data_IF_750902900646
#
_entry.id   IF_750902900646
#
_cell.length_a   1.000
_cell.length_b   1.000
_cell.length_c   1.000
_cell.angle_alpha   90.00
_cell.angle_beta   90.00
_cell.angle_gamma   90.00
#
_symmetry.space_group_name_H-M   'P 1'
#
loop_
_entity.id
_entity.type
_entity.pdbx_description
1 polymer ?
#
# COMPACT_ATOMS: atom_id res chain seq x y z
N UNK A 1 -31.31 -78.91 3.33
CA UNK A 1 -30.67 -79.52 4.31
C UNK A 1 -28.82 -78.76 4.53
N UNK A 2 -28.75 -79.05 5.57
CA UNK A 2 -27.53 -77.88 5.98
C UNK A 2 -26.40 -79.01 6.15
N UNK A 3 -25.68 -78.31 5.55
CA UNK A 3 -23.85 -78.41 6.10
C UNK A 3 -22.90 -77.57 6.08
N UNK A 4 -21.96 -77.23 6.99
CA UNK A 4 -21.16 -76.55 7.13
C UNK A 4 -19.49 -76.84 7.17
N UNK A 5 -18.60 -75.69 7.08
CA UNK A 5 -16.89 -76.06 7.93
C UNK A 5 -15.86 -75.98 6.51
N UNK A 6 -14.56 -74.98 6.67
CA UNK A 6 -14.56 -74.39 7.78
C UNK A 6 -13.09 -73.01 7.13
N UNK A 7 -13.38 -72.07 7.66
CA UNK A 7 -12.69 -70.78 7.27
C UNK A 7 -10.69 -71.57 7.37
N UNK A 8 -10.24 -70.21 6.49
CA UNK A 8 -8.69 -69.92 7.28
C UNK A 8 -8.79 -68.17 7.09
N UNK A 9 -8.07 -67.78 8.08
CA UNK A 9 -8.61 -65.92 7.88
C UNK A 9 -7.09 -65.87 7.28
N UNK A 10 -7.05 -64.85 6.34
CA UNK A 10 -5.77 -64.08 5.84
C UNK A 10 -5.72 -62.22 5.91
N UNK A 11 -4.56 -62.02 6.47
CA UNK A 11 -4.77 -60.63 7.31
C UNK A 11 -4.68 -59.64 6.32
N UNK A 12 -5.43 -58.40 6.12
CA UNK A 12 -5.04 -57.35 5.56
C UNK A 12 -4.34 -57.23 5.09
N UNK A 13 -3.32 -57.21 3.76
CA UNK A 13 -2.49 -56.19 3.20
C UNK A 13 -2.87 -54.58 3.09
N UNK A 14 -1.88 -53.95 3.44
CA UNK A 14 -1.82 -52.74 3.37
C UNK A 14 -2.45 -52.19 1.76
N UNK A 15 -3.20 -51.22 1.84
CA UNK A 15 -3.72 -50.43 0.65
C UNK A 15 -2.57 -48.75 1.04
N UNK A 16 -2.19 -49.39 -0.40
CA UNK A 16 -0.94 -48.22 -1.45
C UNK A 16 -1.99 -47.05 -1.89
N UNK A 17 -2.26 -45.80 -0.80
CA UNK A 17 -2.91 -44.43 -1.28
C UNK A 17 -2.07 -44.45 -2.35
N UNK A 18 -2.11 -43.96 -3.42
CA UNK A 18 -1.77 -43.68 -4.21
C UNK A 18 -1.62 -41.39 -4.74
N UNK A 19 -0.37 -41.84 -4.31
CA UNK A 19 -0.17 -39.99 -4.38
C UNK A 19 -0.15 -39.60 -5.53
N UNK A 20 -1.14 -38.55 -5.65
CA UNK A 20 -1.27 -37.79 -7.53
C UNK A 20 -2.40 -36.67 -7.09
N UNK A 21 -1.86 -35.63 -6.46
CA UNK A 21 -2.60 -34.25 -6.75
C UNK A 21 -2.49 -33.41 -5.91
N UNK A 22 -1.11 -33.07 -5.48
CA UNK A 22 -0.99 -31.61 -4.65
C UNK A 22 -0.30 -31.18 -5.86
N UNK A 23 -1.10 -29.80 -6.48
CA UNK A 23 -0.41 -28.90 -7.01
C UNK A 23 0.45 -28.16 -6.28
N UNK A 24 1.81 -28.51 -6.41
CA UNK A 24 2.99 -27.03 -5.44
C UNK A 24 2.47 -26.47 -6.60
N UNK A 25 2.07 -25.17 -5.43
CA UNK A 25 2.30 -23.75 -5.93
C UNK A 25 4.00 -23.60 -5.42
N UNK A 26 4.73 -23.64 -6.47
CA UNK A 26 5.94 -23.47 -6.53
C UNK A 26 6.17 -21.59 -6.53
N UNK A 27 6.48 -20.95 -4.85
CA UNK A 27 7.09 -20.06 -5.46
C UNK A 27 7.93 -19.56 -6.60
N UNK A 28 7.54 -18.90 -7.40
CA UNK A 28 8.95 -18.34 -8.45
C UNK A 28 9.26 -17.96 -7.67
N UNK A 29 10.97 -18.52 -7.72
CA UNK A 29 12.27 -17.72 -7.11
C UNK A 29 11.92 -16.10 -7.97
N UNK A 30 12.44 -14.87 -7.82
CA UNK A 30 12.66 -13.64 -8.23
C UNK A 30 13.20 -13.90 -9.40
N UNK A 31 13.10 -13.86 -11.29
CA UNK A 31 14.37 -13.46 -11.90
C UNK A 31 15.11 -12.73 -11.63
N UNK A 32 16.42 -13.98 -11.53
CA UNK A 32 17.72 -13.16 -11.56
C UNK A 32 17.78 -11.28 -12.46
N UNK A 33 18.22 -10.88 -11.24
CA UNK A 33 18.08 -9.26 -12.03
C UNK A 33 19.27 -9.27 -13.64
N UNK A 34 18.38 -8.80 -15.29
CA UNK A 34 19.40 -9.00 -15.45
C UNK A 34 19.75 -7.61 -15.85
N UNK A 35 21.55 -7.75 -16.19
CA UNK A 35 22.21 -6.70 -16.05
C UNK A 35 22.07 -5.73 -17.37
N UNK A 36 21.49 -4.43 -16.86
CA UNK A 36 21.52 -3.66 -18.09
C UNK A 36 19.86 -3.20 -17.95
N UNK A 37 18.61 -3.32 -17.59
CA UNK A 37 17.79 -2.90 -17.85
C UNK A 37 17.18 -1.64 -16.32
N UNK A 38 17.33 -0.51 -16.68
CA UNK A 38 16.75 0.43 -15.90
C UNK A 38 15.75 0.22 -14.84
N UNK A 39 15.91 0.13 -13.26
CA UNK A 39 15.37 0.25 -12.37
C UNK A 39 13.95 1.23 -12.76
N UNK A 40 12.56 0.85 -12.65
CA UNK A 40 11.57 2.08 -12.09
C UNK A 40 10.48 1.47 -11.61
N UNK A 41 10.41 2.44 -10.53
CA UNK A 41 9.50 1.99 -9.07
C UNK A 41 8.77 2.88 -9.04
N UNK A 42 7.36 2.59 -8.69
CA UNK A 42 6.07 3.30 -9.17
C UNK A 42 5.79 2.71 -7.76
N UNK A 43 4.80 3.90 -6.87
CA UNK A 43 4.03 3.96 -5.77
C UNK A 43 2.98 5.07 -5.53
N UNK A 44 1.48 4.74 -5.30
CA UNK A 44 0.97 6.19 -4.84
C UNK A 44 0.11 5.85 -4.24
N UNK A 45 -0.51 6.89 -3.38
CA UNK A 45 -1.12 7.14 -1.92
C UNK A 45 -2.56 8.37 -2.51
N UNK A 46 -3.22 7.86 -1.58
CA UNK A 46 -4.32 8.63 -2.07
C UNK A 46 -4.36 10.20 -0.74
N UNK A 47 -5.19 11.27 -1.21
CA UNK A 47 -5.17 12.51 -0.90
C UNK A 47 -6.09 12.42 0.48
N UNK A 48 -5.81 11.74 1.54
CA UNK A 48 -6.65 11.77 2.90
C UNK A 48 -6.02 12.70 4.17
N UNK A 49 -5.31 14.01 3.32
CA UNK A 49 -4.63 14.24 4.43
C UNK A 49 -4.11 14.24 5.15
N UNK A 50 -3.40 14.76 6.37
CA UNK A 50 -2.19 14.62 7.04
C UNK A 50 -1.41 12.35 7.26
N UNK A 51 -0.77 12.18 6.63
CA UNK A 51 -0.24 11.05 7.23
C UNK A 51 -0.51 11.12 8.74
N UNK A 52 -1.04 9.53 8.68
CA UNK A 52 -0.30 9.36 10.65
C UNK A 52 0.86 8.33 10.67
N UNK A 53 1.21 8.04 11.63
CA UNK A 53 2.45 7.20 12.27
C UNK A 53 2.33 5.82 11.80
N UNK A 54 1.43 5.22 11.36
CA UNK A 54 0.97 3.46 10.53
C UNK A 54 1.56 3.87 9.29
N UNK A 55 0.97 5.08 8.47
CA UNK A 55 1.27 5.35 7.15
C UNK A 55 2.94 5.55 6.85
N UNK A 56 3.43 6.04 8.05
CA UNK A 56 4.76 7.08 7.77
C UNK A 56 5.93 5.90 7.75
N UNK A 57 5.40 5.17 8.90
CA UNK A 57 6.30 3.52 9.23
C UNK A 57 6.27 2.41 8.66
N UNK A 58 4.98 2.13 7.48
CA UNK A 58 4.82 1.38 6.55
C UNK A 58 5.02 1.00 5.89
N UNK A 59 4.92 2.73 4.91
CA UNK A 59 5.13 3.17 3.32
C UNK A 59 6.06 4.35 3.38
N UNK A 60 6.33 5.57 4.08
CA UNK A 60 6.72 6.35 3.50
C UNK A 60 8.10 6.89 3.85
N UNK A 61 8.63 5.89 5.40
CA UNK A 61 10.18 5.67 5.56
C UNK A 61 10.65 4.95 4.80
N UNK A 62 10.32 4.10 4.39
CA UNK A 62 10.21 2.73 3.08
C UNK A 62 10.71 3.90 1.80
N UNK A 63 9.67 4.67 1.30
CA UNK A 63 10.00 5.20 0.44
C UNK A 63 11.31 6.26 0.25
N UNK A 64 11.69 7.02 1.95
CA UNK A 64 13.01 7.72 1.63
C UNK A 64 14.13 6.57 1.57
N UNK A 65 14.18 6.00 2.14
CA UNK A 65 14.87 4.75 2.34
C UNK A 65 15.03 3.84 0.65
N UNK A 66 14.40 3.88 -0.27
CA UNK A 66 14.34 3.55 -1.29
C UNK A 66 15.01 4.56 -2.40
N UNK A 67 14.83 5.76 -2.20
CA UNK A 67 15.27 7.20 -2.70
C UNK A 67 16.67 7.07 -2.21
N UNK A 68 17.30 6.25 -1.16
CA UNK A 68 18.53 6.92 -0.98
C UNK A 68 19.65 5.99 -1.43
N UNK A 69 18.96 4.53 -1.09
CA UNK A 69 19.42 3.49 -1.28
C UNK A 69 19.13 3.15 -2.95
N UNK A 70 18.22 3.83 -3.78
CA UNK A 70 18.66 3.17 -5.31
C UNK A 70 19.77 3.90 -6.24
N UNK A 71 20.00 2.94 -7.07
CA UNK A 71 21.01 3.65 -8.10
C UNK A 71 20.79 4.99 -8.63
N UNK A 72 21.50 5.91 -9.26
CA UNK A 72 21.13 6.86 -9.81
C UNK A 72 20.26 7.02 -10.95
N UNK A 73 20.62 5.85 -11.84
CA UNK A 73 19.78 5.12 -13.04
C UNK A 73 18.25 4.81 -12.63
N UNK A 74 18.24 5.02 -11.30
CA UNK A 74 16.85 4.00 -11.43
C UNK A 74 15.77 5.43 -11.14
N UNK A 75 15.08 5.33 -12.00
CA UNK A 75 13.81 6.23 -11.59
C UNK A 75 12.71 5.72 -10.70
N UNK A 76 11.99 6.98 -9.95
CA UNK A 76 11.23 6.87 -8.95
C UNK A 76 10.31 7.72 -9.09
N UNK A 77 8.92 7.52 -9.17
CA UNK A 77 7.41 7.65 -9.12
C UNK A 77 6.62 7.41 -7.90
N UNK A 78 6.32 9.05 -7.35
CA UNK A 78 5.19 9.02 -5.68
C UNK A 78 3.93 9.65 -6.69
N UNK A 79 3.30 9.06 -6.56
CA UNK A 79 1.96 9.64 -7.22
C UNK A 79 0.82 9.77 -6.62
N UNK A 80 0.13 10.90 -5.75
CA UNK A 80 -0.68 11.77 -5.22
C UNK A 80 -1.91 11.11 -6.03
N UNK A 81 -2.55 10.34 -5.34
CA UNK A 81 -3.49 9.45 -6.46
C UNK A 81 -5.18 9.81 -6.01
N UNK A 82 -5.48 11.09 -6.70
CA UNK A 82 -6.40 11.99 -6.42
C UNK A 82 -8.05 11.31 -7.10
N UNK A 83 -7.64 10.44 -8.31
CA UNK A 83 -8.36 10.19 -9.15
C UNK A 83 -9.32 8.96 -8.71
N UNK A 84 -8.04 8.12 -7.64
CA UNK A 84 -8.56 6.60 -6.80
C UNK A 84 -9.73 8.00 -6.16
N UNK A 85 -9.46 9.21 -5.18
CA UNK A 85 -10.06 9.41 -4.10
C UNK A 85 -11.44 9.66 -4.52
N UNK A 86 -11.85 9.91 -5.64
CA UNK A 86 -13.04 10.70 -6.26
C UNK A 86 -14.00 9.51 -6.56
N UNK A 87 -13.69 7.95 -6.73
CA UNK A 87 -14.46 6.83 -6.30
C UNK A 87 -15.22 6.63 -5.28
N UNK A 88 -15.44 7.34 -4.44
CA UNK A 88 -16.22 7.65 -3.37
C UNK A 88 -16.42 9.24 -3.31
N UNK A 89 -17.72 9.96 -2.20
CA UNK A 89 -18.09 11.32 -2.94
C UNK A 89 -17.08 12.26 -2.16
N UNK A 90 -16.06 13.31 -2.85
CA UNK A 90 -15.53 14.02 -1.94
C UNK A 90 -15.47 15.16 -1.68
N UNK A 91 -15.35 16.08 -0.56
CA UNK A 91 -15.96 17.78 -0.41
C UNK A 91 -14.60 18.24 -1.74
N UNK A 92 -14.92 19.16 -2.37
CA UNK A 92 -13.65 19.66 -3.47
C UNK A 92 -12.80 20.70 -2.81
N UNK A 93 -13.40 21.38 -1.86
CA UNK A 93 -12.29 22.14 -0.92
C UNK A 93 -11.25 21.60 -0.28
N UNK A 94 -12.05 20.46 0.62
CA UNK A 94 -11.42 19.25 1.49
C UNK A 94 -10.02 18.79 0.70
N UNK A 95 -10.40 17.92 -0.59
CA UNK A 95 -9.62 17.65 -1.45
C UNK A 95 -8.67 17.90 -1.94
N UNK A 96 -9.20 19.15 -2.00
CA UNK A 96 -7.65 20.53 -2.86
C UNK A 96 -6.50 20.47 -1.93
N UNK A 97 -7.44 21.04 -0.37
CA UNK A 97 -6.47 20.99 0.95
C UNK A 97 -5.27 19.51 1.07
N UNK A 98 -6.60 18.63 0.97
CA UNK A 98 -5.64 17.32 1.00
C UNK A 98 -4.62 16.93 -0.21
N UNK A 99 -4.17 17.28 -1.25
CA UNK A 99 -3.85 16.99 -2.01
C UNK A 99 -2.39 18.02 -1.92
N UNK A 100 -2.30 19.15 -0.95
CA UNK A 100 -1.61 19.85 -0.71
C UNK A 100 -0.96 19.48 0.57
N UNK A 101 -1.53 19.08 1.55
CA UNK A 101 -1.23 18.62 2.94
C UNK A 101 -0.50 17.33 2.44
N UNK A 102 -0.83 16.24 1.60
CA UNK A 102 -0.22 15.39 1.01
C UNK A 102 1.02 15.57 0.47
N UNK A 103 1.38 16.74 -0.59
CA UNK A 103 2.70 16.70 -1.40
C UNK A 103 3.55 17.66 -0.13
N UNK A 104 3.20 18.48 1.15
CA UNK A 104 3.58 19.28 1.73
C UNK A 104 4.24 17.82 3.06
N UNK A 105 3.39 16.57 2.84
CA UNK A 105 3.98 15.64 3.82
C UNK A 105 5.28 15.06 3.47
N UNK A 106 4.80 14.29 2.22
CA UNK A 106 5.54 13.71 1.10
C UNK A 106 7.39 14.23 1.30
N UNK A 107 7.49 15.74 1.23
CA UNK A 107 8.68 16.60 0.78
C UNK A 107 8.96 16.88 2.71
N UNK A 108 7.95 16.91 3.27
CA UNK A 108 8.70 16.68 4.68
C UNK A 108 9.34 15.59 5.79
N UNK A 109 8.80 14.21 5.21
CA UNK A 109 9.40 13.46 5.54
C UNK A 109 10.77 13.11 4.81
N UNK A 110 11.18 13.77 3.79
CA UNK A 110 12.41 13.76 3.55
C UNK A 110 12.47 13.44 1.31
N UNK A 111 11.14 13.15 1.07
CA UNK A 111 11.53 13.06 -0.49
C UNK A 111 11.96 14.09 -1.12
N UNK A 112 12.87 14.19 -1.88
CA UNK A 112 13.79 14.91 -2.76
C UNK A 112 13.01 15.16 -4.07
N UNK A 113 12.08 16.21 -4.59
CA UNK A 113 11.64 15.99 -6.12
C UNK A 113 12.59 16.25 -7.25
N UNK A 114 14.23 16.26 -6.37
CA UNK A 114 15.58 16.33 -7.34
C UNK A 114 15.42 14.86 -8.17
N UNK A 115 14.98 13.95 -6.93
CA UNK A 115 15.72 12.56 -7.27
C UNK A 115 14.87 11.80 -7.49
N UNK A 116 13.60 11.91 -6.94
CA UNK A 116 12.29 11.21 -7.17
C UNK A 116 11.05 12.28 -8.57
N UNK A 117 10.30 11.60 -8.37
CA UNK A 117 9.08 12.47 -9.64
C UNK A 117 8.11 12.38 -8.44
N UNK A 118 7.82 13.38 -8.03
CA UNK A 118 6.05 13.64 -7.16
C UNK A 118 5.14 14.15 -7.90
N UNK A 119 4.03 13.51 -8.15
CA UNK A 119 3.04 14.38 -8.80
C UNK A 119 1.77 14.00 -8.42
N UNK A 120 0.84 14.93 -8.73
CA UNK A 120 -0.88 14.59 -9.04
C UNK A 120 -1.64 13.65 -9.81
N UNK A 121 -1.95 12.55 -9.45
CA UNK A 121 -2.41 11.36 -10.77
C UNK A 121 -3.28 12.11 -11.56
N UNK A 122 -4.46 13.39 -11.28
CA UNK A 122 -5.22 14.06 -12.46
C UNK A 122 -4.25 14.71 -12.97
N UNK A 123 -2.94 15.41 -13.01
CA UNK A 123 -2.20 16.08 -13.80
C UNK A 123 -1.52 15.80 -14.69
N UNK A 124 -1.92 14.41 -15.35
CA UNK A 124 -1.23 13.23 -16.51
C UNK A 124 -2.38 12.59 -16.69
N UNK A 125 -2.83 12.93 -17.65
CA UNK A 125 -4.39 12.52 -18.34
C UNK A 125 -4.03 11.05 -18.99
N UNK A 126 -2.80 11.33 -19.37
CA UNK A 126 -2.36 9.68 -19.89
C UNK A 126 -2.90 8.29 -18.83
N UNK A 127 -2.91 8.72 -17.70
CA UNK A 127 -3.75 7.52 -16.32
C UNK A 127 -4.69 7.07 -16.88
N UNK A 128 -5.96 8.39 -17.54
CA UNK A 128 -7.30 8.03 -17.36
C UNK A 128 -7.61 7.56 -18.88
N UNK A 129 -6.38 7.85 -19.79
CA UNK A 129 -6.29 7.37 -21.32
C UNK A 129 -6.13 6.02 -21.14
N UNK A 130 -4.89 5.65 -20.90
CA UNK A 130 -4.87 3.94 -20.44
C UNK A 130 -5.58 3.02 -19.66
N UNK A 131 -6.19 3.65 -18.66
CA UNK A 131 -7.14 2.91 -18.37
C UNK A 131 -8.44 2.95 -18.89
N UNK A 132 -9.11 3.69 -20.04
CA UNK A 132 -10.07 3.61 -20.96
C UNK A 132 -9.82 2.09 -21.54
N UNK A 133 -8.31 2.40 -22.23
CA UNK A 133 -7.48 1.13 -23.15
C UNK A 133 -7.54 -0.18 -22.74
N UNK A 134 -7.27 -0.14 -21.51
CA UNK A 134 -7.43 -1.55 -20.56
C UNK A 134 -8.07 -1.71 -19.96
N UNK A 135 -9.57 -0.76 -19.79
CA UNK A 135 -10.84 -1.45 -19.47
C UNK A 135 -11.55 -2.08 -20.90
N UNK A 136 -10.95 -1.88 -22.03
CA UNK A 136 -11.88 -2.92 -22.90
C UNK A 136 -10.87 -4.56 -22.97
N UNK A 137 -9.98 -4.26 -22.14
CA UNK A 137 -9.43 -6.09 -21.99
C UNK A 137 -9.94 -6.63 -21.01
N UNK A 138 -10.40 -5.88 -19.67
CA UNK A 138 -10.62 -6.14 -18.39
C UNK A 138 -11.76 -7.12 -18.42
N UNK A 139 -11.75 -8.33 -17.51
CA UNK A 139 -12.59 -8.73 -16.98
C UNK A 139 -13.74 -8.43 -15.76
N UNK A 140 -14.73 -8.66 -16.77
CA UNK A 140 -16.07 -8.04 -15.74
C UNK A 140 -15.95 -9.07 -14.09
N UNK A 141 -16.08 -10.09 -14.84
CA UNK A 141 -16.23 -11.29 -13.85
C UNK A 141 -14.92 -11.69 -12.67
N UNK A 142 -13.48 -10.91 -13.36
CA UNK A 142 -12.27 -11.01 -11.99
C UNK A 142 -12.47 -10.06 -11.52
N UNK A 143 -12.87 -8.58 -12.04
CA UNK A 143 -13.47 -7.95 -11.23
C UNK A 143 -14.23 -7.75 -10.52
N UNK A 144 -15.11 -8.40 -10.46
CA UNK A 144 -16.13 -8.94 -9.45
C UNK A 144 -16.49 -10.09 -8.36
N UNK A 145 -14.96 -10.77 -8.27
CA UNK A 145 -14.52 -11.30 -7.66
C UNK A 145 -13.32 -10.49 -6.37
N UNK A 146 -13.00 -9.70 -7.09
CA UNK A 146 -12.27 -8.76 -6.02
C UNK A 146 -12.70 -8.21 -4.40
N UNK A 147 -12.23 -8.10 -3.29
CA UNK A 147 -13.20 -8.24 -2.48
C UNK A 147 -13.11 -6.89 -1.88
N UNK A 148 -12.40 -5.97 -2.63
CA UNK A 148 -12.06 -4.44 -1.50
C UNK A 148 -13.41 -3.70 -2.45
N UNK A 149 -14.26 -3.80 -2.90
CA UNK A 149 -15.51 -2.98 -3.10
C UNK A 149 -16.27 -3.26 -2.11
N UNK A 150 -16.21 -4.56 -1.82
CA UNK A 150 -17.36 -4.98 -0.84
C UNK A 150 -17.27 -4.64 0.46
N UNK A 151 -15.42 -4.75 1.18
CA UNK A 151 -15.24 -4.27 2.11
C UNK A 151 -15.35 -2.50 2.49
N UNK A 152 -15.20 -1.58 1.02
CA UNK A 152 -15.00 -0.50 1.39
C UNK A 152 -16.78 0.07 1.71
N UNK A 153 -17.72 -0.56 0.57
CA UNK A 153 -19.17 -0.75 1.01
C UNK A 153 -19.76 -1.17 2.17
N UNK A 154 -19.09 -1.96 2.93
CA UNK A 154 -19.63 -2.43 4.27
C UNK A 154 -20.44 -3.82 3.89
N UNK A 155 -20.17 -4.44 2.69
CA UNK A 155 -21.06 -5.72 2.10
C UNK A 155 -20.72 -6.57 2.63
N UNK A 156 -21.53 -7.77 2.58
CA UNK A 156 -21.32 -9.20 2.86
C UNK A 156 -20.35 -9.81 1.63
N UNK A 157 -19.18 -10.54 2.55
CA UNK A 157 -18.46 -11.11 1.53
C UNK A 157 -18.25 -11.87 -0.14
N UNK A 158 -19.82 -12.24 -0.24
CA UNK A 158 -20.67 -13.14 -1.47
C UNK A 158 -21.92 -11.84 -2.36
N UNK A 159 -21.18 -10.61 -1.64
CA UNK A 159 -22.24 -9.38 -2.77
C UNK A 159 -21.85 -10.21 -4.20
N UNK A 160 -22.86 -9.55 -4.60
CA UNK A 160 -22.23 -9.43 -6.31
C UNK A 160 -22.22 -8.47 -6.72
N UNK A 161 -22.16 -7.70 -7.52
CA UNK A 161 -21.74 -6.82 -8.14
C UNK A 161 -23.11 -6.50 -9.23
N UNK A 162 -23.70 -7.71 -9.68
CA UNK A 162 -24.86 -7.84 -10.49
C UNK A 162 -25.92 -7.84 -9.46
N UNK A 163 -25.76 -8.19 -8.24
CA UNK A 163 -27.22 -8.46 -7.41
C UNK A 163 -28.52 -7.33 -7.13
N UNK A 164 -29.40 -7.82 -7.66
CA UNK A 164 -30.27 -6.97 -8.11
C UNK A 164 -30.95 -6.57 -6.54
N UNK A 165 -30.91 -6.80 -5.52
CA UNK A 165 -31.49 -6.29 -4.28
C UNK A 165 -31.05 -4.94 -3.88
N UNK A 166 -31.95 -4.13 -3.99
CA UNK A 166 -32.09 -2.10 -3.52
C UNK A 166 -30.67 -1.62 -2.66
N UNK A 167 -30.45 -2.09 -1.60
CA UNK A 167 -29.27 -1.79 -0.92
C UNK A 167 -27.90 -1.80 -1.53
N UNK A 168 -27.89 -2.54 -2.38
CA UNK A 168 -26.52 -3.20 -3.01
C UNK A 168 -26.66 -2.13 -4.57
N UNK A 169 -27.34 -1.72 -5.46
CA UNK A 169 -27.50 -1.45 -6.27
C UNK A 169 -26.86 0.25 -6.65
N UNK A 170 -27.51 1.23 -5.72
CA UNK A 170 -27.12 2.19 -4.88
C UNK A 170 -25.80 2.93 -5.33
N UNK A 171 -25.18 1.89 -4.13
CA UNK A 171 -23.72 2.31 -3.36
C UNK A 171 -22.51 1.87 -4.21
N UNK A 172 -22.70 0.52 -5.33
CA UNK A 172 -21.50 0.88 -5.78
C UNK A 172 -21.97 1.37 -7.19
N UNK A 173 -20.49 2.29 -7.38
CA UNK A 173 -20.65 2.90 -8.49
C UNK A 173 -19.24 2.72 -9.32
N UNK A 174 -19.45 3.09 -10.68
CA UNK A 174 -18.70 2.49 -12.20
C UNK A 174 -16.88 2.26 -11.28
N UNK A 175 -16.70 4.01 -10.95
CA UNK A 175 -15.50 3.98 -10.42
C UNK A 175 -14.97 3.33 -9.46
N UNK A 176 -15.84 3.29 -8.49
CA UNK A 176 -15.35 2.31 -7.29
C UNK A 176 -15.19 0.68 -7.81
N UNK A 177 -15.73 0.42 -8.80
CA UNK A 177 -15.73 -1.21 -9.54
C UNK A 177 -14.47 -1.15 -9.89
N UNK A 178 -14.53 -0.14 -10.90
CA UNK A 178 -13.33 0.00 -12.04
C UNK A 178 -11.53 0.79 -11.30
N UNK A 179 -11.54 0.50 -10.62
CA UNK A 179 -10.53 1.26 -9.91
C UNK A 179 -9.52 0.69 -9.96
N UNK A 180 -9.70 -1.05 -9.95
CA UNK A 180 -8.69 -1.84 -9.89
C UNK A 180 -7.25 -2.05 -11.73
N UNK A 181 -8.49 -1.20 -12.49
CA UNK A 181 -7.98 -1.11 -14.38
C UNK A 181 -7.05 0.31 -14.26
N UNK A 182 -8.30 1.27 -13.50
CA UNK A 182 -7.17 2.70 -12.77
C UNK A 182 -5.48 2.56 -12.23
N UNK A 183 -5.87 1.47 -11.38
CA UNK A 183 -4.40 1.08 -10.51
C UNK A 183 -3.53 0.36 -11.68
N UNK A 184 -3.89 -0.19 -12.42
CA UNK A 184 -3.43 -0.80 -13.88
C UNK A 184 -2.47 -0.05 -14.34
N UNK A 185 -3.59 1.08 -15.06
CA UNK A 185 -3.02 2.08 -15.65
C UNK A 185 -1.75 2.88 -15.09
N UNK A 186 -1.71 3.43 -13.91
CA UNK A 186 -1.18 3.77 -12.91
C UNK A 186 0.13 3.50 -12.75
N UNK A 187 0.38 2.14 -12.61
CA UNK A 187 1.82 1.58 -12.80
C UNK A 187 1.92 1.22 -14.38
N UNK A 188 1.70 0.68 -15.26
CA UNK A 188 2.13 0.45 -16.25
C UNK A 188 2.29 1.22 -17.31
N UNK A 189 2.00 2.83 -17.07
CA UNK A 189 2.13 3.89 -17.70
C UNK A 189 3.44 4.13 -18.20
N UNK A 190 4.14 4.01 -16.87
CA UNK A 190 6.10 4.26 -16.81
C UNK A 190 7.12 3.06 -16.78
N UNK A 191 6.30 2.07 -17.56
CA UNK A 191 7.36 0.58 -17.74
C UNK A 191 7.60 0.51 -16.43
N UNK A 192 6.78 0.76 -15.38
CA UNK A 192 7.24 0.06 -14.09
C UNK A 192 8.09 -1.40 -13.98
N UNK A 193 8.92 -1.30 -13.38
CA UNK A 193 9.37 -2.84 -12.99
C UNK A 193 9.20 -3.57 -11.74
N UNK A 194 8.82 -2.48 -10.92
CA UNK A 194 8.64 -3.00 -9.47
C UNK A 194 7.75 -1.83 -8.87
N UNK A 195 6.70 -2.85 -7.78
CA UNK A 195 5.83 -1.74 -7.01
C UNK A 195 6.07 -2.38 -6.10
N UNK A 196 6.74 -1.40 -4.73
CA UNK A 196 6.34 -1.27 -3.15
C UNK A 196 4.53 -1.69 -3.08
N UNK A 197 4.13 -2.80 -2.64
CA UNK A 197 2.98 -3.22 -2.34
C UNK A 197 2.97 -4.22 -0.83
N UNK A 198 1.54 -3.24 0.21
CA UNK A 198 1.73 -4.53 1.30
C UNK A 198 0.84 -5.65 0.72
N UNK A 199 0.65 -6.56 2.00
CA UNK A 199 -0.03 -7.84 1.46
C UNK A 199 -1.58 -7.39 0.79
N UNK A 200 -2.17 -6.49 1.37
CA UNK A 200 -3.73 -5.69 1.04
C UNK A 200 -3.50 -5.70 -0.44
N UNK A 201 -2.68 -5.22 -1.19
CA UNK A 201 -2.85 -4.57 -2.64
C UNK A 201 -2.23 -5.43 -3.58
N UNK A 202 -1.95 -6.86 -2.75
CA UNK A 202 -1.37 -7.97 -4.03
C UNK A 202 -2.24 -8.42 -5.15
N UNK A 203 -3.52 -8.57 -4.78
CA UNK A 203 -3.99 -9.35 -5.34
C UNK A 203 -4.52 -7.81 -7.22
N UNK A 204 -4.35 -6.73 -6.33
CA UNK A 204 -4.73 -5.73 -7.46
C UNK A 204 -3.43 -5.56 -8.42
N UNK A 205 -2.22 -5.53 -7.80
CA UNK A 205 -0.66 -5.86 -8.75
C UNK A 205 -1.19 -6.97 -9.54
N UNK A 206 -1.64 -8.56 -9.00
CA UNK A 206 -1.51 -9.42 -9.94
C UNK A 206 -2.33 -9.13 -10.65
N UNK A 207 -3.39 -8.53 -11.29
CA UNK A 207 -4.56 -7.96 -12.24
C UNK A 207 -3.91 -7.09 -13.11
N UNK A 208 -3.16 -6.04 -12.37
CA UNK A 208 -2.15 -5.34 -13.38
C UNK A 208 -1.21 -6.19 -14.30
N UNK A 209 -0.43 -7.05 -13.63
CA UNK A 209 -0.09 -7.86 -14.78
C UNK A 209 -0.67 -8.57 -15.76
N UNK A 210 -1.74 -9.75 -14.80
CA UNK A 210 -2.80 -10.30 -16.30
C UNK A 210 -3.04 -9.02 -17.17
N UNK A 211 -3.31 -7.93 -16.87
CA UNK A 211 -3.54 -7.07 -18.23
C UNK A 211 -2.63 -6.61 -19.46
N UNK A 212 -1.74 -6.61 -18.53
CA UNK A 212 -0.10 -6.53 -19.20
C UNK A 212 0.15 -7.47 -20.04
N UNK A 213 0.22 -8.87 -19.77
CA UNK A 213 -0.08 -9.74 -20.36
C UNK A 213 -1.12 -10.34 -21.54
N UNK A 214 -2.26 -9.67 -21.20
CA UNK A 214 -3.69 -9.90 -22.18
C UNK A 214 -2.66 -8.81 -22.92
N UNK A 215 -2.50 -7.70 -23.01
CA UNK A 215 -2.22 -6.42 -23.47
C UNK A 215 -1.45 -7.01 -24.70
N UNK A 216 -0.35 -7.01 -23.94
CA UNK A 216 1.31 -7.77 -25.18
C UNK A 216 0.93 -8.87 -25.91
N UNK A 217 -0.43 -9.89 -25.35
CA UNK A 217 -0.62 -10.87 -26.34
C UNK A 217 -1.15 -10.40 -27.50
N UNK A 218 -1.72 -9.62 -27.43
CA UNK A 218 -2.97 -8.83 -28.54
C UNK A 218 -2.37 -7.56 -29.14
N UNK A 219 -1.45 -7.15 -28.91
CA UNK A 219 -1.12 -5.88 -29.45
C UNK A 219 0.64 -5.72 -30.04
N UNK A 220 1.20 -6.81 -28.85
CA UNK A 220 3.27 -6.83 -29.60
C UNK A 220 3.26 -7.48 -31.03
N UNK A 221 3.92 -6.90 -31.53
CA UNK A 221 4.09 -7.44 -33.29
C UNK A 221 4.84 -8.56 -33.12
N UNK A 222 4.71 -9.09 -33.71
CA UNK A 222 5.61 -10.32 -33.92
C UNK A 222 7.07 -10.55 -34.03
N UNK A 223 6.98 -9.25 -34.87
CA UNK A 223 8.73 -8.60 -35.45
C UNK A 223 9.54 -8.23 -33.67
N UNK A 224 8.92 -7.52 -32.75
CA UNK A 224 9.49 -7.25 -31.49
C UNK A 224 9.87 -8.58 -30.54
N UNK A 225 11.18 -8.38 -29.81
CA UNK A 225 11.31 -9.04 -28.45
C UNK A 225 10.67 -8.45 -27.70
N UNK A 226 10.21 -7.59 -27.69
CA UNK A 226 10.49 -6.37 -26.47
C UNK A 226 8.81 -6.44 -25.98
N UNK A 227 8.03 -6.14 -24.96
CA UNK A 227 6.55 -6.08 -24.70
C UNK A 227 6.36 -4.95 -24.74
N UNK A 228 5.06 -4.34 -25.25
CA UNK A 228 4.67 -3.02 -25.19
C UNK A 228 4.32 -2.74 -23.69
N UNK A 229 3.74 -3.52 -23.10
CA UNK A 229 3.87 -2.62 -21.35
C UNK A 229 4.46 -3.99 -20.55
N UNK A 230 5.44 -3.24 -19.73
CA UNK A 230 6.16 -3.65 -18.67
C UNK A 230 5.43 -4.85 -17.37
N UNK A 231 6.20 -6.08 -17.35
CA UNK A 231 5.25 -6.85 -15.96
C UNK A 231 5.39 -6.46 -14.56
N UNK A 232 5.25 -5.85 -14.02
CA UNK A 232 5.96 -5.20 -12.97
C UNK A 232 5.67 -6.58 -11.57
N UNK A 233 7.14 -6.40 -10.90
CA UNK A 233 7.64 -7.46 -9.73
C UNK A 233 6.63 -6.74 -8.93
N UNK A 234 6.80 -7.58 -8.11
CA UNK A 234 6.37 -7.08 -6.37
C UNK A 234 7.49 -6.96 -5.58
N UNK A 235 7.72 -5.20 -5.01
CA UNK A 235 8.97 -4.96 -4.39
C UNK A 235 8.01 -5.56 -2.42
N UNK A 236 8.61 -6.21 -2.49
CA UNK A 236 7.60 -6.50 -0.61
C UNK A 236 8.49 -5.29 0.44
N UNK A 237 7.39 -4.45 0.95
CA UNK A 237 7.96 -3.45 1.84
C UNK A 237 7.61 -4.46 3.16
N UNK A 238 8.44 -4.65 4.29
CA UNK A 238 8.43 -4.91 5.37
C UNK A 238 6.83 -4.30 6.02
N UNK A 239 5.67 -4.28 5.71
CA UNK A 239 4.65 -3.35 6.38
C UNK A 239 4.45 -3.43 7.82
N UNK A 240 4.97 -2.47 8.48
CA UNK A 240 5.14 -2.10 10.35
C UNK A 240 3.62 -2.01 10.29
N UNK A 241 2.86 -2.58 11.35
CA UNK A 241 1.47 -2.64 11.36
C UNK A 241 1.40 -1.87 12.69
N UNK A 242 1.73 -0.66 12.42
CA UNK A 242 0.89 0.26 13.92
C UNK A 242 -0.56 0.13 14.19
N UNK A 243 -0.86 0.14 15.52
CA UNK A 243 -2.13 -0.43 15.87
C UNK A 243 -2.65 1.30 16.57
N UNK A 244 -4.05 0.79 16.83
CA UNK A 244 -4.60 2.21 17.06
C UNK A 244 -4.40 1.92 18.67
N UNK A 245 -4.36 3.54 19.26
CA UNK A 245 -4.14 3.82 19.86
C UNK A 245 -5.40 3.63 21.60
N UNK A 246 -6.34 3.36 20.74
CA UNK A 246 -7.61 3.25 21.44
C UNK A 246 -8.42 1.93 21.41
N UNK A 247 -7.97 1.66 20.27
CA UNK A 247 -7.69 -0.10 20.18
C UNK A 247 -7.24 -0.83 19.51
N UNK A 248 -6.26 -1.57 19.80
CA UNK A 248 -5.26 -2.26 19.86
C UNK A 248 -5.50 -3.57 18.97
N UNK A 249 -6.33 -3.95 18.72
CA UNK A 249 -7.10 -5.04 17.32
C UNK A 249 -6.97 -4.39 16.19
N UNK A 250 -7.34 -3.14 16.09
CA UNK A 250 -7.31 -2.37 14.89
C UNK A 250 -6.29 -1.59 14.17
N UNK A 251 -5.93 -1.72 13.46
CA UNK A 251 -4.47 -0.78 12.47
C UNK A 251 -5.24 0.58 12.20
N UNK A 252 -4.25 1.04 13.10
CA UNK A 252 -4.40 2.95 12.75
C UNK A 252 -4.59 3.46 11.80
N UNK A 253 -5.91 4.28 11.72
CA UNK A 253 -6.89 4.23 10.49
C UNK A 253 -6.90 6.05 10.39
N UNK A 254 -7.32 6.48 9.09
CA UNK A 254 -7.38 7.95 9.19
C UNK A 254 -9.03 8.28 9.26
N UNK A 255 -9.71 6.93 8.64
CA UNK A 255 -11.19 6.98 9.09
C UNK A 255 -11.83 6.80 10.55
N UNK A 256 -11.35 6.58 11.21
CA UNK A 256 -11.33 6.59 12.88
C UNK A 256 -12.23 7.89 13.03
N UNK A 257 -13.07 7.56 13.66
CA UNK A 257 -13.88 9.46 13.64
C UNK A 257 -13.13 9.82 15.18
N UNK A 258 -12.34 8.81 16.33
CA UNK A 258 -11.64 9.60 17.35
C UNK A 258 -10.34 9.38 17.04
N UNK A 259 -9.70 11.32 17.18
CA UNK A 259 -8.72 11.59 16.65
C UNK A 259 -7.41 11.05 17.24
N UNK A 260 -7.54 10.66 18.85
CA UNK A 260 -6.81 10.19 19.87
C UNK A 260 -6.28 8.47 19.86
N UNK A 261 -7.42 7.80 18.67
CA UNK A 261 -6.37 6.53 18.40
C UNK A 261 -4.78 6.82 17.10
N UNK A 262 -5.11 7.87 16.73
CA UNK A 262 -3.51 8.04 16.12
C UNK A 262 -3.26 9.06 16.56
N UNK A 263 -1.94 9.23 15.77
CA UNK A 263 -0.84 10.26 15.69
C UNK A 263 -0.68 10.50 14.28
N UNK A 264 -1.04 11.75 14.15
CA UNK A 264 -0.13 12.40 12.97
C UNK A 264 1.28 12.70 12.84
N UNK A 265 1.62 12.88 11.77
CA UNK A 265 3.11 13.34 11.71
C UNK A 265 3.57 14.85 11.83
N UNK A 266 2.17 15.84 12.28
CA UNK A 266 2.50 17.29 12.17
C UNK A 266 1.88 17.19 14.20
N UNK A 267 1.52 15.84 14.58
CA UNK A 267 1.02 16.48 16.28
C UNK A 267 2.24 17.25 16.66
N UNK A 268 1.53 18.32 17.17
CA UNK A 268 2.11 18.70 18.54
C UNK A 268 3.06 17.91 19.76
N UNK A 269 4.04 18.25 20.07
CA UNK A 269 4.54 17.15 21.12
C UNK A 269 3.61 16.85 22.16
N UNK A 270 2.64 18.13 22.73
CA UNK A 270 1.39 18.31 23.63
C UNK A 270 0.35 17.29 23.09
N UNK A 271 0.23 17.21 21.71
CA UNK A 271 -1.16 16.53 21.51
C UNK A 271 -0.55 14.59 21.66
N UNK A 272 1.15 14.89 21.15
CA UNK A 272 1.25 13.33 21.22
C UNK A 272 1.17 12.77 22.49
N UNK A 273 1.88 13.55 23.42
CA UNK A 273 1.54 12.70 25.33
C UNK A 273 0.18 13.22 25.67
N UNK A 274 -0.74 14.05 25.03
CA UNK A 274 -1.86 13.45 25.84
C UNK A 274 -2.54 12.58 24.78
N UNK A 275 -2.10 11.88 23.42
CA UNK A 275 -2.69 10.83 22.91
C UNK A 275 -1.87 9.83 23.72
N UNK A 276 -1.19 9.53 23.48
CA UNK A 276 0.21 8.39 24.40
C UNK A 276 -0.31 8.20 26.03
N UNK A 277 -0.64 9.49 26.70
CA UNK A 277 -0.92 9.22 28.24
C UNK A 277 -2.32 8.28 27.77
N UNK A 278 -3.20 8.75 26.89
CA UNK A 278 -4.57 8.22 27.28
C UNK A 278 -4.88 6.64 26.21
N UNK A 279 -3.39 6.13 25.66
CA UNK A 279 -3.38 4.86 24.79
C UNK A 279 -4.45 3.53 26.19
N UNK A 280 -4.21 2.72 25.27
CA UNK A 280 -5.24 1.68 25.81
C UNK A 280 -4.14 0.63 26.08
N UNK A 281 -4.12 0.66 27.63
CA UNK A 281 -2.81 -1.09 27.33
C UNK A 281 -3.51 -1.98 28.32
N UNK A 282 -3.34 -2.98 29.35
CA UNK A 282 -3.80 -3.74 30.08
C UNK A 282 -3.18 -3.26 31.72
N UNK A 283 -3.94 -3.92 32.76
CA UNK A 283 -3.66 -3.93 34.21
C UNK A 283 -2.30 -5.13 34.56
N UNK A 284 -1.53 -5.55 33.61
CA UNK A 284 -0.73 -6.12 34.46
C UNK A 284 0.37 -5.54 34.47
N UNK A 285 1.13 -5.38 35.62
CA UNK A 285 2.41 -4.70 36.30
C UNK A 285 3.68 -4.98 35.18
N UNK A 286 3.98 -4.34 35.09
CA UNK A 286 5.65 -4.18 33.86
C UNK A 286 5.58 -4.21 32.33
N UNK A 287 6.56 -4.30 31.92
CA UNK A 287 6.42 -3.66 30.27
C UNK A 287 7.03 -5.76 29.79
N UNK A 288 6.04 -6.14 28.88
CA UNK A 288 6.79 -7.55 28.25
C UNK A 288 5.98 -7.01 26.70
N UNK A 289 6.34 -7.49 25.90
CA UNK A 289 5.86 -7.98 24.60
C UNK A 289 5.56 -9.18 24.21
N UNK A 290 4.44 -9.14 24.11
CA UNK A 290 2.98 -9.85 23.74
C UNK A 290 2.44 -9.47 22.69
N UNK A 291 2.04 -10.03 21.21
CA UNK A 291 1.38 -8.64 20.45
C UNK A 291 0.13 -9.59 20.32
N UNK A 292 -0.27 -10.72 20.88
CA UNK A 292 -1.78 -11.02 21.35
C UNK A 292 -2.37 -11.07 22.67
N UNK A 293 -1.42 -10.96 23.68
CA UNK A 293 -2.03 -11.39 24.94
C UNK A 293 -2.32 -10.08 25.38
N UNK A 294 -0.86 -9.23 25.02
CA UNK A 294 -0.58 -7.84 25.59
C UNK A 294 -0.49 -6.93 24.07
N UNK A 295 -0.90 -6.44 23.74
CA UNK A 295 -1.60 -5.40 22.26
C UNK A 295 -1.29 -4.28 22.52
N UNK A 296 -1.40 -3.87 23.07
CA UNK A 296 -1.44 -1.80 23.44
C UNK A 296 0.17 -1.76 23.98
N UNK A 297 0.46 -2.63 25.04
CA UNK A 297 1.81 -2.59 25.58
C UNK A 297 2.98 -2.60 24.30
N UNK A 298 2.71 -3.97 23.39
CA UNK A 298 3.40 -4.23 22.17
C UNK A 298 3.40 -3.35 21.65
N UNK A 299 2.53 -2.73 20.92
CA UNK A 299 2.15 -1.18 20.09
C UNK A 299 3.42 -0.35 20.44
N UNK A 300 3.22 0.04 22.29
CA UNK A 300 4.01 1.26 22.16
C UNK A 300 5.75 0.31 22.19
N UNK A 301 5.70 -0.51 22.38
CA UNK A 301 7.03 -1.04 22.53
C UNK A 301 7.89 -0.90 21.29
N UNK A 302 6.83 -0.99 20.20
CA UNK A 302 6.87 -1.44 18.03
C UNK A 302 7.15 0.04 17.84
N UNK A 303 6.22 0.88 18.34
CA UNK A 303 6.62 2.38 18.16
C UNK A 303 7.72 2.87 18.74
N UNK A 304 8.54 3.25 19.97
CA UNK A 304 9.63 3.05 20.65
C UNK A 304 11.25 2.27 19.85
N UNK A 305 10.96 1.53 19.82
CA UNK A 305 11.60 0.69 18.65
C UNK A 305 11.75 1.21 17.17
N UNK A 306 10.50 1.62 16.87
CA UNK A 306 10.82 1.73 15.27
C UNK A 306 11.67 3.26 15.13
N UNK A 307 11.12 4.02 16.23
CA UNK A 307 11.74 5.78 16.35
C UNK A 307 13.43 5.65 16.90
N UNK A 308 13.43 4.81 17.72
CA UNK A 308 14.91 4.85 18.07
C UNK A 308 15.65 2.56 18.23
N UNK A 309 16.09 2.90 16.77
CA UNK A 309 16.43 1.23 16.39
C UNK A 309 17.59 1.19 16.79
N UNK A 310 18.21 2.18 17.68
CA UNK A 310 19.92 1.66 18.35
C UNK A 310 19.82 2.08 19.91
N UNK A 311 18.60 1.43 20.11
CA UNK A 311 18.65 1.28 21.77
C UNK A 311 18.56 -0.03 22.05
N UNK A 312 18.28 -1.32 21.30
CA UNK A 312 18.07 -2.55 21.42
C UNK A 312 17.86 -3.39 20.11
N UNK A 313 18.18 -4.99 19.90
CA UNK A 313 18.27 -5.55 18.66
C UNK A 313 17.06 -6.07 18.08
N UNK A 314 16.14 -6.03 18.77
CA UNK A 314 14.64 -6.39 18.99
C UNK A 314 13.19 -5.52 19.88
N UNK A 315 12.07 -5.84 19.45
CA UNK A 315 10.84 -5.23 20.38
C UNK A 315 10.98 -5.94 21.74
N UNK A 316 11.33 -7.10 21.76
CA UNK A 316 11.57 -7.88 22.64
C UNK A 316 12.32 -8.11 23.21
N UNK A 317 13.58 -7.70 23.22
CA UNK A 317 14.68 -6.94 24.56
C UNK A 317 14.36 -5.47 24.90
N UNK A 318 13.79 -4.84 24.00
CA UNK A 318 13.89 -3.31 24.44
C UNK A 318 12.44 -3.45 25.60
N UNK A 319 11.55 -4.17 25.48
CA UNK A 319 10.71 -4.67 26.85
C UNK A 319 11.79 -4.77 27.70
N UNK A 320 11.83 -6.12 27.87
CA UNK A 320 12.89 -6.55 28.65
C UNK A 320 14.13 -5.36 29.75
N UNK A 321 14.47 -4.87 28.84
CA UNK A 321 15.17 -3.70 29.53
C UNK A 321 14.32 -3.12 30.13
N UNK A 322 13.02 -3.05 30.05
CA UNK A 322 12.42 -1.45 30.64
C UNK A 322 10.80 -2.55 31.35
N UNK A 323 11.31 -4.12 31.45
CA UNK A 323 10.34 -4.88 32.40
C UNK A 323 9.89 -3.85 33.85
N UNK A 324 10.70 -3.25 34.48
CA UNK A 324 10.50 -2.56 35.36
C UNK A 324 9.61 -1.42 35.70
N UNK A 325 9.76 -1.02 34.25
CA UNK A 325 8.84 0.41 34.15
C UNK A 325 7.09 0.65 34.96
N UNK A 326 7.19 1.02 35.35
CA UNK A 326 5.35 1.28 35.43
C UNK A 326 4.64 1.21 34.13
N UNK A 327 3.39 1.69 33.72
CA UNK A 327 2.89 1.81 32.31
C UNK A 327 3.24 3.14 32.01
N UNK A 328 2.70 4.37 32.69
CA UNK A 328 2.40 5.54 32.83
C UNK A 328 4.15 5.72 32.27
N UNK A 329 5.35 5.31 32.94
CA UNK A 329 6.87 5.33 32.27
C UNK A 329 6.44 5.26 31.33
N UNK A 330 6.48 4.31 30.83
CA UNK A 330 6.35 3.57 29.45
C UNK A 330 5.69 4.73 28.54
N UNK A 331 4.69 5.05 28.54
CA UNK A 331 3.65 6.17 27.94
C UNK A 331 4.61 6.92 27.12
N UNK A 332 5.26 7.55 28.77
CA UNK A 332 6.07 9.15 28.62
C UNK A 332 7.14 9.05 27.66
N UNK A 333 7.89 7.54 28.23
CA UNK A 333 9.17 7.53 27.12
C UNK A 333 8.81 7.39 25.58
N UNK A 334 7.72 6.75 25.23
CA UNK A 334 7.26 6.12 24.10
C UNK A 334 7.08 7.81 23.46
N UNK A 335 6.41 8.83 24.68
CA UNK A 335 5.91 10.17 24.12
C UNK A 335 7.33 11.23 23.51
N UNK A 336 7.84 11.13 24.61
CA UNK A 336 9.30 11.85 23.71
C UNK A 336 9.89 11.11 22.58
N UNK A 337 10.12 9.52 22.63
CA UNK A 337 10.98 9.10 21.72
C UNK A 337 10.13 9.80 20.35
N UNK A 338 8.93 9.46 20.18
CA UNK A 338 8.03 9.78 19.33
C UNK A 338 8.20 11.27 18.48
N UNK A 339 7.78 11.79 19.76
CA UNK A 339 8.35 13.40 19.35
C UNK A 339 9.29 14.08 18.73
N UNK A 340 10.37 13.55 19.43
CA UNK A 340 11.57 14.08 18.97
C UNK A 340 11.94 13.33 17.41
N UNK A 341 11.48 11.57 17.28
CA UNK A 341 11.54 11.30 16.16
C UNK A 341 10.59 11.73 14.79
N UNK A 342 9.33 12.71 15.21
CA UNK A 342 8.74 12.88 14.08
C UNK A 342 9.61 14.53 14.29
N UNK A 343 10.29 15.43 15.09
CA UNK A 343 9.98 16.72 15.02
C UNK A 343 10.41 17.15 13.61
N UNK A 344 11.49 17.06 13.06
CA UNK A 344 12.24 17.87 12.17
C UNK A 344 11.42 17.79 10.90
N UNK A 345 10.46 16.54 10.90
CA UNK A 345 9.22 16.01 10.10
C UNK A 345 8.18 17.07 10.18
N UNK A 346 7.81 17.85 11.32
CA UNK A 346 7.00 18.18 11.93
C UNK A 346 7.15 19.98 11.00
N UNK A 347 8.33 20.52 12.02
CA UNK A 347 9.15 21.50 11.50
C UNK A 347 9.01 21.66 9.79
N UNK A 348 9.71 20.99 8.91
CA UNK A 348 9.37 20.75 7.72
C UNK A 348 8.09 21.03 7.19
N UNK A 349 7.34 20.55 7.67
CA UNK A 349 5.87 20.70 6.99
C UNK A 349 5.32 21.82 7.29
N UNK A 350 5.49 22.04 8.69
CA UNK A 350 4.72 23.82 9.43
C UNK A 350 5.62 24.78 8.18
N UNK A 351 6.82 24.42 7.89
CA UNK A 351 7.27 25.80 7.15
C UNK A 351 6.83 25.83 5.55
N UNK A 352 6.97 24.53 4.89
CA UNK A 352 6.02 24.07 3.48
C UNK A 352 4.36 24.56 3.81
N UNK A 353 3.75 23.87 4.56
CA UNK A 353 2.45 25.02 4.41
C UNK A 353 2.59 26.46 4.83
N UNK A 354 2.90 27.18 5.89
CA UNK A 354 2.82 28.42 6.21
C UNK A 354 3.45 29.07 5.14
N UNK A 355 5.14 28.73 4.36
CA UNK A 355 5.63 29.42 3.48
C UNK A 355 5.24 29.48 2.21
N UNK A 356 5.79 29.66 1.23
CA UNK A 356 5.31 30.08 -0.02
C UNK A 356 4.55 29.46 -1.24
N UNK A 357 2.92 29.17 -1.47
CA UNK A 357 2.09 28.08 -1.84
C UNK A 357 2.66 28.32 -3.26
N UNK A 358 3.16 29.16 -3.91
CA UNK A 358 3.52 29.21 -5.33
C UNK A 358 5.02 27.77 -5.53
N UNK A 359 5.80 27.65 -4.48
CA UNK A 359 7.00 27.01 -4.44
C UNK A 359 6.60 25.28 -4.19
N UNK A 360 5.66 25.46 -3.38
CA UNK A 360 4.55 23.66 -3.16
C UNK A 360 3.74 23.37 -4.68
N UNK A 361 3.74 24.21 -5.14
CA UNK A 361 2.75 24.41 -6.43
C UNK A 361 3.76 24.07 -7.55
N UNK A 362 5.08 24.64 -8.11
CA UNK A 362 6.02 24.21 -8.56
C UNK A 362 6.43 23.02 -8.51
N UNK A 363 6.50 22.44 -7.11
CA UNK A 363 7.55 21.20 -7.20
C UNK A 363 6.42 20.17 -7.88
N UNK A 364 4.89 20.44 -7.58
CA UNK A 364 4.07 19.12 -8.29
C UNK A 364 3.99 19.31 -9.50
N UNK A 365 4.17 20.57 -10.18
CA UNK A 365 4.09 21.15 -11.71
C UNK A 365 5.15 20.29 -12.31
N UNK A 366 6.37 20.25 -12.00
CA UNK A 366 7.76 19.96 -12.46
C UNK A 366 7.22 18.87 -12.32
N UNK A 367 7.32 18.05 -11.20
CA UNK A 367 7.06 16.67 -11.11
C UNK A 367 5.99 16.16 -12.17
N UNK A 368 4.81 16.95 -12.27
CA UNK A 368 3.75 16.39 -13.44
C UNK A 368 4.06 16.24 -15.02
N UNK A 369 5.35 17.49 -15.10
CA UNK A 369 5.99 17.31 -16.66
C UNK A 369 6.28 16.62 -17.00
N UNK A 370 7.23 16.52 -15.93
CA UNK A 370 8.69 14.83 -15.84
C UNK A 370 7.50 13.23 -16.22
N UNK A 371 6.55 13.10 -15.11
CA UNK A 371 5.76 12.21 -15.17
C UNK A 371 4.63 12.19 -16.31
N UNK A 372 4.55 13.26 -17.32
CA UNK A 372 3.58 13.71 -18.71
C UNK A 372 4.87 12.61 -19.61
N UNK A 373 5.66 13.23 -19.66
CA UNK A 373 6.85 13.05 -20.95
C UNK A 373 7.00 11.74 -21.05
N UNK A 374 6.87 10.62 -19.37
CA UNK A 374 7.41 9.22 -19.47
C UNK A 374 6.22 8.43 -20.05
N UNK A 375 4.88 9.34 -19.62
CA UNK A 375 3.48 8.46 -19.83
C UNK A 375 3.28 8.46 -21.26
N UNK A 376 3.55 10.09 -21.48
CA UNK A 376 3.56 10.11 -23.66
C UNK A 376 4.08 9.35 -24.11
N UNK A 377 5.30 8.68 -23.95
CA UNK A 377 6.04 7.69 -24.80
C UNK A 377 5.80 6.46 -25.05
N UNK A 378 5.09 5.81 -23.73
CA UNK A 378 4.36 4.40 -23.15
C UNK A 378 3.04 4.77 -23.96
N UNK A 379 2.10 6.34 -23.91
CA UNK A 379 1.05 6.16 -24.97
C UNK A 379 1.17 6.24 -25.94
N UNK A 380 2.37 6.92 -26.93
CA UNK A 380 2.38 6.70 -28.22
C UNK A 380 2.81 5.07 -28.97
N UNK A 381 3.49 4.44 -27.90
CA UNK A 381 3.73 3.07 -28.55
C UNK A 381 2.14 2.63 -28.35
N UNK A 382 1.29 2.34 -27.28
CA UNK A 382 0.26 1.75 -26.99
C UNK A 382 -0.95 2.04 -27.96
N UNK A 383 -1.14 3.45 -28.56
CA UNK A 383 -1.86 4.67 -29.54
C UNK A 383 -1.95 3.20 -30.76
N UNK A 384 -0.01 4.17 -30.82
CA UNK A 384 0.06 3.38 -32.36
C UNK A 384 -0.10 1.50 -32.56
N UNK A 385 0.15 0.77 -31.73
CA UNK A 385 0.06 -0.62 -31.24
C UNK A 385 -1.63 -1.27 -31.81
N UNK A 386 -2.40 -0.54 -30.80
CA UNK A 386 -4.15 -0.49 -31.37
C UNK A 386 -5.08 0.03 -32.74
N UNK A 387 -3.81 0.75 -32.82
CA UNK A 387 -4.37 2.29 -34.53
C UNK A 387 -4.76 3.17 -34.40
N UNK A 388 -5.05 3.82 -32.88
CA UNK A 388 -5.55 4.88 -32.77
C UNK A 388 -4.26 6.02 -32.75
N UNK A 389 -5.38 7.38 -33.17
CA UNK A 389 -4.33 8.33 -33.73
C UNK A 389 -4.10 9.05 -34.59
N UNK A 390 -3.72 9.82 -35.13
CA UNK A 390 -3.47 10.42 -36.47
C UNK A 390 -2.35 10.81 -37.29
#
# INVERSE_FOLDING_TARGET
>A
MFSLRTLHRAAPSSLRISSSCLRNYSVALPPREQPGKKQVIFSGIQPTGVPHLGNYLGALRQWVKLQDEASPDTTLLFSIVDLHAITIKQNPTQLALWRKEMLASLLAVGLDPKRCIIFAQSSVKQHAELMWILSCGASMGYLGRMTQWKSKLSLPSNASPLDPSPSNKDALKLGLFSYPVLQAADVLLYNTTHVPVGEDQAQHLEFSRELAIGFNHLYTPKSSSDPLLTIPQTLLSPAKRVMSLTDPAKKMSKSDPKPKSRILITDSGEEIHNKLKTALTDSIEGVSYDREMRPGVSNLVDLMFHFNQSVAASPEELANDMRDLSMRALKERVADTVDDGIKDIRERYEELMGGNHKELVGYAEDGASRAEEIAEETMKRVRGAIGIGW
#
